data_IF_744791821562
#
_entry.id   IF_744791821562
#
_cell.length_a   1.000
_cell.length_b   1.000
_cell.length_c   1.000
_cell.angle_alpha   90.00
_cell.angle_beta   90.00
_cell.angle_gamma   90.00
#
_symmetry.space_group_name_H-M   'P 1'
#
loop_
_entity.id
_entity.type
_entity.pdbx_description
1 polymer ?
#
# COMPACT_ATOMS: atom_id res chain seq x y z
N UNK A 1 17.89 33.28 -7.66
CA UNK A 1 16.94 32.65 -8.67
C UNK A 1 17.01 30.87 -7.33
N UNK A 2 16.88 31.17 -6.11
CA UNK A 2 17.28 29.63 -5.22
C UNK A 2 16.08 29.43 -5.05
N UNK A 3 15.08 29.87 -4.53
CA UNK A 3 13.94 29.07 -3.86
C UNK A 3 13.14 28.29 -4.92
N UNK A 4 12.96 28.59 -6.30
CA UNK A 4 11.95 28.18 -7.46
C UNK A 4 12.73 26.84 -7.33
N UNK A 5 13.97 26.12 -7.06
CA UNK A 5 14.54 24.86 -7.40
C UNK A 5 14.67 24.07 -6.31
N UNK A 6 14.63 24.68 -5.27
CA UNK A 6 14.13 24.09 -3.64
C UNK A 6 12.83 23.66 -3.43
N UNK A 7 11.68 23.99 -4.05
CA UNK A 7 10.22 23.94 -4.13
C UNK A 7 9.93 22.63 -5.51
N UNK A 8 10.63 22.59 -6.42
CA UNK A 8 10.24 21.74 -7.65
C UNK A 8 10.89 20.60 -6.79
N UNK A 9 12.17 20.71 -6.13
CA UNK A 9 13.57 18.91 -5.51
C UNK A 9 11.99 19.10 -4.61
N UNK A 10 11.48 19.68 -3.54
CA UNK A 10 10.08 18.83 -2.84
C UNK A 10 9.25 18.52 -3.25
N UNK A 11 8.99 18.85 -4.53
CA UNK A 11 7.41 18.24 -5.35
C UNK A 11 7.46 17.11 -5.36
N UNK A 12 8.68 16.60 -6.38
CA UNK A 12 9.57 15.92 -6.92
C UNK A 12 9.27 14.51 -5.75
N UNK A 13 10.07 14.71 -4.75
CA UNK A 13 10.22 13.95 -3.84
C UNK A 13 8.85 13.39 -2.74
N UNK A 14 7.64 14.24 -3.16
CA UNK A 14 7.07 14.19 -2.49
C UNK A 14 5.56 13.52 -3.46
N UNK A 15 5.99 13.35 -4.83
CA UNK A 15 5.24 12.93 -5.60
C UNK A 15 5.96 11.03 -5.77
N UNK A 16 7.41 11.16 -5.75
CA UNK A 16 7.85 9.79 -5.45
C UNK A 16 7.49 9.07 -4.10
N UNK A 17 7.51 9.72 -3.20
CA UNK A 17 6.69 9.05 -1.56
C UNK A 17 5.54 8.67 -1.85
N UNK A 18 4.44 9.85 -2.72
CA UNK A 18 3.10 9.04 -2.82
C UNK A 18 2.86 7.90 -3.43
N UNK A 19 3.92 7.86 -4.92
CA UNK A 19 4.03 7.13 -5.49
C UNK A 19 4.29 5.48 -4.77
N UNK A 20 5.24 5.84 -3.89
CA UNK A 20 5.63 4.32 -3.05
C UNK A 20 4.80 4.39 -1.96
N UNK A 21 3.77 5.08 -1.59
CA UNK A 21 2.90 4.89 -0.06
C UNK A 21 2.15 3.64 -1.50
N UNK A 22 1.52 4.16 -2.07
CA UNK A 22 0.66 3.53 -3.12
C UNK A 22 0.93 2.00 -3.75
N UNK A 23 2.33 1.72 -4.13
CA UNK A 23 2.76 0.46 -4.46
C UNK A 23 2.77 -0.35 -2.94
N UNK A 24 2.79 0.04 -1.54
CA UNK A 24 3.11 -0.71 -0.51
C UNK A 24 1.50 -0.87 0.02
N UNK A 25 0.68 0.24 -0.21
CA UNK A 25 -0.77 -0.31 -0.19
C UNK A 25 -1.60 -1.04 -1.14
N UNK A 26 -1.87 -1.37 -1.83
CA UNK A 26 -1.50 -2.14 -3.21
C UNK A 26 -0.92 -3.77 -2.92
N UNK A 27 0.38 -3.77 -2.20
CA UNK A 27 1.05 -4.81 -1.80
C UNK A 27 -0.11 -4.98 -0.41
N UNK A 28 -0.53 -4.30 0.40
CA UNK A 28 -1.28 -4.40 1.70
C UNK A 28 -2.15 -5.16 1.23
N UNK A 29 -3.00 -4.94 0.41
CA UNK A 29 -4.46 -5.02 0.42
C UNK A 29 -4.81 -6.88 -0.59
N UNK A 30 -3.73 -6.68 -1.42
CA UNK A 30 -2.89 -8.21 -1.81
C UNK A 30 -3.09 -8.95 -1.06
N UNK A 31 -1.94 -8.74 0.14
CA UNK A 31 -2.09 -9.06 1.03
C UNK A 31 -3.24 -10.04 1.89
N UNK A 32 -3.80 -8.85 2.06
CA UNK A 32 -5.08 -8.85 3.27
C UNK A 32 -6.07 -9.73 2.35
N UNK A 33 -6.03 -9.55 0.98
CA UNK A 33 -7.29 -10.63 0.38
C UNK A 33 -6.88 -11.78 0.31
N UNK A 34 -4.95 -12.23 0.09
CA UNK A 34 -4.77 -13.39 0.20
C UNK A 34 -5.26 -13.58 1.28
N UNK A 35 -4.75 -13.49 2.77
CA UNK A 35 -4.93 -13.82 3.99
C UNK A 35 -6.74 -14.02 4.30
N UNK A 36 -7.63 -12.99 3.60
CA UNK A 36 -8.96 -13.35 3.49
C UNK A 36 -9.09 -14.60 2.80
N UNK A 37 -8.48 -15.23 1.63
CA UNK A 37 -8.46 -15.97 0.76
C UNK A 37 -8.39 -17.48 1.67
N UNK A 38 -7.38 -17.18 2.84
CA UNK A 38 -6.71 -18.53 3.61
C UNK A 38 -7.30 -18.83 4.53
N UNK A 39 -7.99 -17.77 5.20
CA UNK A 39 -8.50 -17.70 6.83
C UNK A 39 -10.15 -18.01 6.32
N UNK A 40 -10.87 -17.44 5.56
CA UNK A 40 -12.14 -18.13 4.93
C UNK A 40 -11.89 -19.09 4.41
N UNK A 41 -12.42 -20.08 5.49
CA UNK A 41 -12.45 -21.24 5.76
C UNK A 41 -12.91 -22.50 4.09
N UNK A 42 -11.71 -23.64 4.08
CA UNK A 42 -11.93 -23.98 2.72
C UNK A 42 -13.74 -25.15 2.77
N UNK A 43 -14.49 -24.71 3.58
CA UNK A 43 -15.46 -25.05 3.41
C UNK A 43 -16.88 -24.78 2.98
N UNK A 44 -17.03 -24.91 1.49
CA UNK A 44 -18.26 -25.86 1.65
C UNK A 44 -17.75 -27.00 -0.02
N UNK A 45 -17.40 -27.93 0.93
CA UNK A 45 -17.06 -29.32 0.97
C UNK A 45 -18.62 -29.38 0.42
N UNK A 46 -19.09 -29.22 -0.82
CA UNK A 46 -20.37 -29.96 -1.55
C UNK A 46 -20.12 -31.35 -1.58
N UNK A 47 -20.43 -32.18 -0.34
CA UNK A 47 -20.53 -33.72 -0.35
C UNK A 47 -22.26 -33.59 -0.83
N UNK A 48 -21.93 -34.04 -1.82
CA UNK A 48 -23.47 -34.53 -2.69
C UNK A 48 -24.16 -35.89 -1.59
N UNK A 49 -24.82 -35.39 -0.49
CA UNK A 49 -24.67 -36.39 0.29
C UNK A 49 -25.98 -35.90 1.42
N UNK A 50 -27.36 -35.62 1.53
CA UNK A 50 -28.01 -34.90 2.31
C UNK A 50 -28.03 -34.48 3.67
N UNK A 51 -28.34 -33.05 3.32
CA UNK A 51 -29.27 -32.66 4.26
C UNK A 51 -28.84 -31.58 5.38
N UNK A 52 -28.26 -31.04 5.05
CA UNK A 52 -27.43 -29.68 5.78
C UNK A 52 -27.39 -28.36 5.12
N UNK A 53 -28.55 -27.33 5.17
CA UNK A 53 -28.74 -26.04 4.35
C UNK A 53 -28.40 -25.05 5.82
N UNK A 54 -26.95 -25.03 5.44
CA UNK A 54 -26.38 -24.03 6.06
C UNK A 54 -26.52 -22.42 4.95
N UNK A 55 -27.16 -21.52 5.26
CA UNK A 55 -26.86 -19.75 4.48
C UNK A 55 -26.26 -19.60 4.06
N UNK A 56 -25.23 -20.00 3.06
CA UNK A 56 -23.75 -19.07 2.42
C UNK A 56 -24.75 -17.30 2.48
N UNK A 57 -23.35 -16.91 2.94
CA UNK A 57 -23.45 -15.17 2.85
C UNK A 57 -23.52 -15.03 1.57
N UNK A 58 -24.64 -14.70 0.98
CA UNK A 58 -25.10 -14.83 -0.37
C UNK A 58 -23.82 -13.66 -1.39
N UNK A 59 -22.95 -12.80 -0.45
CA UNK A 59 -21.69 -12.42 -0.83
C UNK A 59 -20.41 -13.21 -1.32
N UNK A 60 -20.56 -14.50 -0.55
CA UNK A 60 -19.95 -15.45 -1.42
C UNK A 60 -20.21 -16.34 -2.16
N UNK A 61 -21.78 -16.45 -2.67
CA UNK A 61 -22.33 -17.56 -3.71
C UNK A 61 -21.64 -17.23 -4.83
N UNK A 62 -20.93 -17.67 -5.55
CA UNK A 62 -20.53 -17.78 -7.34
C UNK A 62 -19.38 -17.14 -7.41
N UNK A 63 -18.73 -16.43 -6.64
CA UNK A 63 -17.26 -15.94 -6.21
C UNK A 63 -16.45 -16.85 -5.91
N UNK A 64 -15.50 -17.47 -7.27
CA UNK A 64 -14.28 -18.30 -7.03
C UNK A 64 -13.09 -17.49 -6.32
N UNK A 65 -13.19 -17.61 -4.99
CA UNK A 65 -12.03 -16.64 -4.25
C UNK A 65 -10.40 -17.21 -4.80
N UNK A 66 -10.19 -16.92 -6.02
CA UNK A 66 -8.86 -17.60 -6.89
C UNK A 66 -7.81 -16.54 -6.56
N UNK A 67 -7.19 -16.72 -5.60
CA UNK A 67 -5.60 -16.26 -5.18
C UNK A 67 -5.00 -17.08 -5.87
N UNK A 68 -4.94 -16.25 -6.95
CA UNK A 68 -3.71 -16.79 -8.21
C UNK A 68 -2.27 -16.77 -7.84
N UNK A 69 -1.13 -17.80 -7.49
CA UNK A 69 0.14 -18.09 -6.75
C UNK A 69 0.81 -16.72 -7.36
N UNK A 70 0.61 -16.72 -9.20
CA UNK A 70 1.70 -15.71 -9.37
C UNK A 70 1.57 -14.65 -9.38
N UNK A 71 0.27 -13.92 -8.73
CA UNK A 71 -0.36 -13.05 -7.91
C UNK A 71 0.34 -12.04 -7.01
N UNK A 72 0.78 -13.11 -6.32
CA UNK A 72 1.45 -13.27 -4.86
C UNK A 72 2.58 -12.11 -4.69
N UNK A 73 2.49 -11.23 -3.81
CA UNK A 73 3.66 -10.56 -3.85
C UNK A 73 4.65 -11.16 -3.25
N UNK A 74 6.21 -11.12 -3.75
CA UNK A 74 7.25 -12.29 -2.98
C UNK A 74 7.80 -11.51 -2.40
N UNK A 75 8.54 -12.04 -1.71
CA UNK A 75 9.55 -11.37 -0.01
C UNK A 75 10.00 -10.45 -0.88
N UNK A 76 11.02 -10.44 -2.16
CA UNK A 76 11.76 -9.18 -2.73
C UNK A 76 10.75 -8.13 -2.82
N UNK A 77 9.83 -7.93 -3.44
CA UNK A 77 9.11 -7.00 -4.30
C UNK A 77 8.56 -6.20 -2.62
N UNK A 78 8.36 -7.23 -1.71
CA UNK A 78 7.93 -6.82 -0.61
C UNK A 78 8.63 -5.49 0.34
N UNK A 79 10.07 -6.31 0.39
CA UNK A 79 11.44 -5.75 0.62
C UNK A 79 11.92 -4.37 -0.06
N UNK A 80 11.55 -4.71 -0.92
CA UNK A 80 11.93 -3.21 -2.63
C UNK A 80 10.70 -2.10 -1.81
N UNK A 81 9.75 -2.21 -1.82
CA UNK A 81 8.41 -1.69 -2.07
C UNK A 81 8.85 -0.99 -0.55
N UNK A 82 8.66 -1.61 0.73
CA UNK A 82 9.44 -0.80 1.80
C UNK A 82 10.35 -0.45 1.78
N UNK A 83 11.69 -1.08 1.09
CA UNK A 83 12.71 -0.07 1.30
C UNK A 83 12.74 1.06 0.69
N UNK A 84 11.95 1.40 -0.69
CA UNK A 84 11.81 2.48 -1.38
C UNK A 84 11.21 3.57 -0.82
N UNK A 85 9.95 3.47 0.12
CA UNK A 85 9.34 4.35 0.80
C UNK A 85 10.09 5.27 1.88
N UNK A 86 10.92 4.15 2.09
CA UNK A 86 11.64 4.18 3.22
C UNK A 86 12.81 5.14 2.96
N UNK A 87 12.95 5.40 1.42
CA UNK A 87 14.42 6.24 0.84
C UNK A 87 13.58 7.24 0.35
N UNK A 88 12.70 6.85 -0.06
CA UNK A 88 11.73 8.37 -0.63
C UNK A 88 11.21 9.19 0.41
N UNK A 89 10.80 8.79 1.72
CA UNK A 89 10.23 9.31 3.52
C UNK A 89 11.59 10.02 3.84
N UNK A 90 12.79 9.65 3.86
CA UNK A 90 14.08 10.15 4.16
C UNK A 90 14.53 11.31 2.89
N UNK A 91 14.23 11.11 1.77
CA UNK A 91 14.16 12.12 0.56
C UNK A 91 13.73 13.38 1.10
N UNK A 92 12.25 13.24 1.31
CA UNK A 92 10.98 14.03 1.42
C UNK A 92 12.05 15.04 2.93
N UNK A 93 11.56 14.51 3.52
CA UNK A 93 12.25 14.77 4.69
C UNK A 93 13.64 15.78 4.86
N UNK A 94 14.71 15.17 3.94
CA UNK A 94 15.90 16.32 3.47
C UNK A 94 15.34 17.26 2.70
N UNK A 95 14.58 17.27 1.76
CA UNK A 95 14.10 18.28 0.90
C UNK A 95 13.45 19.36 1.50
N UNK A 96 12.51 18.65 2.79
CA UNK A 96 11.43 19.83 3.60
C UNK A 96 12.48 20.63 4.43
N UNK A 97 14.07 19.94 4.92
CA UNK A 97 15.13 20.36 5.88
C UNK A 97 15.53 22.16 5.11
N UNK A 98 16.06 21.48 4.12
CA UNK A 98 16.65 22.83 2.93
C UNK A 98 15.54 23.43 2.17
N UNK A 99 14.66 23.25 2.67
CA UNK A 99 13.58 24.23 2.11
C UNK A 99 14.05 25.92 2.85
N UNK A 100 13.93 26.83 2.49
CA UNK A 100 13.80 28.06 2.79
C UNK A 100 12.27 28.20 3.94
N UNK A 101 12.48 29.19 5.03
CA UNK A 101 11.46 29.52 5.90
C UNK A 101 10.16 29.99 5.38
N UNK A 102 10.19 30.68 3.84
CA UNK A 102 8.85 31.04 3.10
C UNK A 102 8.95 30.23 2.32
N UNK A 103 9.34 28.73 1.62
CA UNK A 103 8.84 27.79 1.10
C UNK A 103 8.41 26.80 1.87
N UNK A 104 8.83 26.50 3.48
CA UNK A 104 8.01 25.98 4.21
C UNK A 104 6.87 26.64 4.69
N UNK A 105 6.28 27.54 4.18
CA UNK A 105 5.16 27.97 4.41
C UNK A 105 3.50 27.85 3.27
N UNK A 106 4.48 27.24 2.02
CA UNK A 106 4.10 27.32 0.75
C UNK A 106 3.58 25.50 0.15
N UNK A 107 3.79 24.96 1.47
CA UNK A 107 3.94 22.73 1.27
C UNK A 107 3.47 22.77 2.48
N UNK A 108 2.88 21.65 2.45
CA UNK A 108 2.20 20.80 3.45
C UNK A 108 3.87 19.87 4.28
N UNK A 109 3.88 19.98 5.25
CA UNK A 109 4.98 19.18 6.27
C UNK A 109 5.09 17.84 6.20
N UNK A 110 5.93 17.12 5.82
CA UNK A 110 6.36 15.50 5.87
C UNK A 110 5.50 14.94 7.17
N UNK A 111 4.44 13.49 6.80
CA UNK A 111 4.42 12.35 7.81
C UNK A 111 5.54 12.52 8.88
N UNK A 112 5.14 12.66 9.97
CA UNK A 112 6.31 12.99 10.94
C UNK A 112 6.75 14.00 11.46
N UNK A 113 6.89 14.88 10.57
CA UNK A 113 7.39 16.09 11.07
C UNK A 113 7.25 17.08 12.26
N UNK A 114 5.46 16.87 12.70
CA UNK A 114 5.28 16.90 14.19
C UNK A 114 5.36 15.90 15.15
N UNK A 115 6.90 16.22 15.64
CA UNK A 115 6.57 15.59 16.92
C UNK A 115 8.03 16.61 18.05
#
# INVERSE_FOLDING_TARGET
MKNGQELQCYREALDDYQEAKKIVSEISKLTADVSNCLSTEPYRLTISGFGMDMPLKPEFAGKQLVCSPGQWPNEQNLAEAVTRLYKTEKALHKAWSSLSPEGKKQVEAPPGSLK
#
